data_IF_989505362528
#
_entry.id   IF_989505362528
#
_cell.length_a   1.000
_cell.length_b   1.000
_cell.length_c   1.000
_cell.angle_alpha   90.00
_cell.angle_beta   90.00
_cell.angle_gamma   90.00
#
_symmetry.space_group_name_H-M   'P 1'
#
loop_
_entity.id
_entity.type
_entity.pdbx_description
1 polymer ?
#
# COMPACT_ATOMS: atom_id res chain seq x y z
N UNK A 1 3.02 -24.34 33.45
CA UNK A 1 3.52 -24.69 32.25
C UNK A 1 2.55 -25.16 31.16
N UNK A 2 2.32 -24.08 30.08
CA UNK A 2 1.51 -23.84 29.56
C UNK A 2 1.71 -24.03 27.93
N UNK A 3 1.03 -24.73 27.20
CA UNK A 3 1.24 -25.59 25.60
C UNK A 3 1.71 -24.75 25.10
N UNK A 4 2.98 -24.82 24.12
CA UNK A 4 3.16 -24.53 22.98
C UNK A 4 2.11 -24.07 21.61
N UNK A 5 1.03 -22.63 21.31
CA UNK A 5 0.78 -22.77 20.10
C UNK A 5 1.68 -23.16 19.15
N UNK A 6 1.29 -24.30 18.19
CA UNK A 6 1.85 -24.35 17.12
C UNK A 6 1.24 -23.76 16.36
N UNK A 7 2.68 -22.84 15.63
CA UNK A 7 1.58 -21.87 14.35
C UNK A 7 1.43 -22.42 13.42
N UNK A 8 0.18 -22.20 12.38
CA UNK A 8 -0.32 -22.69 11.31
C UNK A 8 0.51 -22.63 10.30
N UNK A 9 0.92 -23.76 9.96
CA UNK A 9 2.18 -23.82 8.82
C UNK A 9 1.65 -22.62 7.48
N UNK A 10 2.45 -22.29 6.97
CA UNK A 10 2.15 -20.62 5.88
C UNK A 10 0.96 -21.28 4.71
N UNK A 11 1.13 -22.47 4.55
CA UNK A 11 0.25 -23.11 3.19
C UNK A 11 -1.25 -22.77 3.69
N UNK A 12 -1.94 -23.10 5.43
CA UNK A 12 -3.07 -23.40 5.70
C UNK A 12 -3.28 -21.91 6.07
N UNK A 13 -2.82 -20.76 6.11
CA UNK A 13 -2.51 -19.39 6.05
C UNK A 13 -3.36 -19.05 4.94
N UNK A 14 -2.31 -19.19 4.23
CA UNK A 14 -3.38 -18.96 2.50
C UNK A 14 -4.45 -19.68 1.74
N UNK A 15 -4.50 -20.52 2.40
CA UNK A 15 -5.48 -21.49 2.02
C UNK A 15 -6.83 -20.65 2.65
N UNK A 16 -6.70 -20.09 4.12
CA UNK A 16 -7.94 -19.78 4.94
C UNK A 16 -7.90 -18.40 4.04
N UNK A 17 -7.03 -17.38 3.71
CA UNK A 17 -7.16 -16.37 3.35
C UNK A 17 -7.83 -16.39 1.63
N UNK A 18 -7.34 -17.24 0.74
CA UNK A 18 -8.53 -17.95 -0.22
C UNK A 18 -9.96 -18.34 -0.04
N UNK A 19 -10.07 -18.99 1.57
CA UNK A 19 -11.42 -19.42 1.69
C UNK A 19 -12.38 -18.21 1.86
N UNK A 20 -11.79 -17.24 2.61
CA UNK A 20 -12.08 -16.07 2.92
C UNK A 20 -12.21 -15.21 2.27
N UNK A 21 -11.93 -14.93 1.34
CA UNK A 21 -11.73 -14.06 0.46
C UNK A 21 -12.98 -14.52 -0.72
N UNK A 22 -12.76 -16.13 -0.84
CA UNK A 22 -13.77 -16.81 -1.89
C UNK A 22 -14.90 -16.69 -1.09
N UNK A 23 -15.19 -16.85 0.37
CA UNK A 23 -16.62 -16.49 1.09
C UNK A 23 -17.53 -15.34 0.94
N UNK A 24 -16.06 -13.84 0.97
CA UNK A 24 -16.77 -12.82 0.59
C UNK A 24 -16.89 -12.20 -1.29
N UNK A 25 -16.35 -13.09 -1.53
CA UNK A 25 -16.97 -12.95 -2.86
C UNK A 25 -18.27 -13.30 -3.06
N UNK A 26 -18.56 -14.86 -2.61
CA UNK A 26 -19.57 -15.32 -2.89
C UNK A 26 -20.86 -14.71 -1.87
N UNK A 27 -20.48 -14.04 -0.85
CA UNK A 27 -21.50 -13.42 -0.22
C UNK A 27 -22.07 -12.05 -0.89
N UNK A 28 -20.68 -11.39 -1.11
CA UNK A 28 -20.86 -9.94 -1.94
C UNK A 28 -21.96 -10.72 -3.62
N UNK A 29 -21.77 -11.30 -4.20
CA UNK A 29 -22.19 -12.10 -5.26
C UNK A 29 -23.25 -12.71 -4.80
N UNK A 30 -24.11 -13.01 -3.97
CA UNK A 30 -25.47 -13.30 -3.38
C UNK A 30 -26.16 -12.14 -3.15
N UNK A 31 -25.70 -11.44 -2.28
CA UNK A 31 -25.91 -9.74 -1.92
C UNK A 31 -26.75 -9.18 -3.03
N UNK A 32 -25.83 -8.93 -4.42
CA UNK A 32 -25.81 -8.50 -5.42
C UNK A 32 -26.69 -9.18 -6.27
N UNK A 33 -27.04 -10.62 -6.62
CA UNK A 33 -28.12 -11.83 -6.79
C UNK A 33 -29.27 -11.45 -6.24
N UNK A 34 -29.42 -11.00 -4.90
CA UNK A 34 -30.76 -10.58 -4.12
C UNK A 34 -31.01 -9.21 -4.79
N UNK A 35 -30.41 -8.13 -4.54
CA UNK A 35 -30.91 -7.00 -5.19
C UNK A 35 -31.16 -7.20 -6.17
N UNK A 36 -30.26 -7.52 -7.13
CA UNK A 36 -31.43 -7.58 -8.79
C UNK A 36 -32.49 -8.34 -8.93
N UNK A 37 -32.64 -9.28 -8.17
CA UNK A 37 -33.96 -10.16 -8.49
C UNK A 37 -35.39 -9.26 -7.63
N UNK A 38 -34.79 -8.78 -6.25
CA UNK A 38 -35.43 -7.85 -5.89
C UNK A 38 -35.75 -6.93 -6.66
N UNK A 39 -35.03 -6.21 -7.18
CA UNK A 39 -35.46 -4.71 -8.52
C UNK A 39 -36.17 -6.08 -9.54
N UNK A 40 -35.82 -6.57 -10.20
CA UNK A 40 -36.72 -7.27 -11.27
C UNK A 40 -38.26 -7.81 -10.72
N UNK A 41 -38.46 -8.51 -9.52
CA UNK A 41 -39.51 -8.50 -8.75
C UNK A 41 -40.35 -7.15 -9.18
N UNK A 42 -39.74 -6.35 -8.49
CA UNK A 42 -40.76 -4.71 -8.50
C UNK A 42 -40.73 -4.26 -10.22
N UNK A 43 -39.92 -4.34 -10.78
CA UNK A 43 -40.27 -4.23 -12.26
C UNK A 43 -41.61 -5.22 -13.14
N UNK A 44 -41.03 -6.68 -12.76
CA UNK A 44 -42.25 -7.21 -12.55
C UNK A 44 -44.03 -6.66 -12.36
N UNK A 45 -43.65 -6.94 -11.08
CA UNK A 45 -45.28 -6.38 -10.73
C UNK A 45 -45.73 -5.31 -11.22
N UNK A 46 -45.12 -4.18 -11.66
CA UNK A 46 -45.54 -2.53 -11.73
C UNK A 46 -45.36 -2.68 -13.05
N UNK A 47 -45.00 -3.73 -14.09
CA UNK A 47 -45.44 -3.11 -15.69
C UNK A 47 -46.03 -4.41 -16.75
N UNK A 48 -45.94 -5.37 -16.10
CA UNK A 48 -46.50 -6.51 -16.89
C UNK A 48 -47.64 -6.49 -17.46
N UNK A 49 -49.01 -5.96 -16.78
CA UNK A 49 -50.34 -6.17 -17.01
C UNK A 49 -50.64 -5.60 -18.47
N UNK A 50 -49.71 -4.42 -19.13
CA UNK A 50 -50.28 -3.90 -20.45
C UNK A 50 -49.22 -3.69 -21.76
N UNK A 51 -48.16 -4.74 -21.44
CA UNK A 51 -47.10 -5.08 -22.84
C UNK A 51 -47.20 -6.44 -23.21
N UNK A 52 -47.69 -6.52 -24.53
CA UNK A 52 -47.52 -7.76 -25.50
C UNK A 52 -46.37 -7.94 -25.95
N UNK A 53 -46.59 -9.44 -26.38
CA UNK A 53 -45.18 -10.17 -27.06
C UNK A 53 -44.20 -9.24 -27.60
N UNK A 54 -44.44 -8.55 -28.28
CA UNK A 54 -43.44 -7.62 -29.02
C UNK A 54 -42.31 -6.70 -28.20
N UNK A 55 -42.51 -6.54 -27.35
CA UNK A 55 -41.55 -5.59 -26.03
C UNK A 55 -40.42 -6.36 -25.12
N UNK A 56 -40.82 -7.93 -25.21
CA UNK A 56 -40.36 -8.68 -24.70
C UNK A 56 -38.97 -9.03 -24.99
N UNK A 57 -38.58 -8.84 -26.73
CA UNK A 57 -37.92 -9.09 -27.32
C UNK A 57 -36.54 -7.65 -26.70
N UNK A 58 -37.24 -6.33 -27.06
CA UNK A 58 -36.25 -4.92 -27.11
C UNK A 58 -36.04 -5.43 -25.25
N UNK A 59 -36.85 -6.09 -24.52
CA UNK A 59 -36.73 -6.11 -23.27
C UNK A 59 -35.01 -6.72 -22.98
N UNK A 60 -35.03 -8.04 -23.70
CA UNK A 60 -34.07 -8.72 -23.41
C UNK A 60 -32.64 -8.09 -23.75
N UNK A 61 -32.56 -6.97 -24.49
CA UNK A 61 -31.24 -6.32 -25.09
C UNK A 61 -30.97 -5.23 -23.83
N UNK A 62 -32.06 -4.51 -23.70
CA UNK A 62 -31.98 -4.01 -22.27
C UNK A 62 -31.40 -4.36 -20.82
N UNK A 63 -31.80 -5.79 -20.78
CA UNK A 63 -31.56 -6.65 -19.12
C UNK A 63 -29.58 -6.65 -19.66
N UNK A 64 -29.26 -6.96 -20.90
CA UNK A 64 -27.79 -7.39 -20.97
C UNK A 64 -27.01 -6.12 -21.03
N UNK A 65 -27.49 -5.02 -21.41
CA UNK A 65 -27.18 -3.45 -21.35
C UNK A 65 -26.96 -3.02 -19.91
N UNK A 66 -27.85 -3.24 -19.07
CA UNK A 66 -28.05 -3.00 -17.76
C UNK A 66 -26.70 -3.66 -17.32
N UNK A 67 -27.09 -5.22 -17.08
CA UNK A 67 -25.92 -5.93 -17.11
C UNK A 67 -24.28 -5.41 -16.84
N UNK A 68 -24.02 -5.18 -18.10
CA UNK A 68 -22.65 -4.72 -18.43
C UNK A 68 -22.64 -3.41 -17.79
N UNK A 69 -23.73 -2.49 -17.69
CA UNK A 69 -23.43 -1.02 -17.42
C UNK A 69 -22.74 -1.25 -15.65
N UNK A 70 -23.56 -2.20 -14.91
CA UNK A 70 -23.38 -2.57 -13.40
C UNK A 70 -22.25 -3.25 -13.37
N UNK A 71 -21.72 -3.98 -14.31
CA UNK A 71 -20.33 -5.07 -14.33
C UNK A 71 -19.22 -3.99 -14.51
N UNK A 72 -19.42 -2.76 -14.99
CA UNK A 72 -18.70 -1.71 -15.63
C UNK A 72 -18.73 -0.56 -14.46
N UNK A 73 -19.68 -0.36 -13.57
CA UNK A 73 -19.97 0.49 -12.56
C UNK A 73 -18.78 -0.54 -11.17
N UNK A 74 -19.12 -1.51 -11.20
CA UNK A 74 -18.57 -2.90 -10.18
C UNK A 74 -17.06 -2.07 -10.16
N UNK A 75 -16.41 -2.56 -11.74
CA UNK A 75 -14.93 -2.88 -12.13
C UNK A 75 -14.28 -1.33 -12.03
N UNK A 76 -15.14 -0.14 -12.60
CA UNK A 76 -14.81 1.56 -11.41
C UNK A 76 -14.58 1.50 -10.26
N UNK A 77 -15.71 0.63 -9.68
CA UNK A 77 -15.50 1.19 -8.18
C UNK A 77 -14.12 0.18 -7.25
N UNK A 78 -14.01 -0.99 -8.23
CA UNK A 78 -12.41 -1.39 -7.57
C UNK A 78 -11.34 -1.10 -8.09
N UNK A 79 -11.20 0.50 -8.11
CA UNK A 79 -10.07 0.95 -7.90
C UNK A 79 -9.70 1.14 -6.70
N UNK A 80 -9.49 0.58 -5.74
CA UNK A 80 -8.37 0.58 -4.50
C UNK A 80 -7.82 2.10 -4.64
N UNK A 81 -8.42 2.86 -3.92
CA UNK A 81 -7.82 4.62 -3.39
C UNK A 81 -6.61 4.34 -3.22
N UNK A 82 -5.16 3.37 -4.02
CA UNK A 82 -3.80 3.62 -3.16
C UNK A 82 -3.60 5.57 -3.10
N UNK A 83 -3.77 5.56 -1.84
CA UNK A 83 -3.07 7.59 -1.91
C UNK A 83 -1.42 6.74 -1.70
N UNK A 84 -0.70 7.19 -2.25
CA UNK A 84 0.44 7.29 -2.26
C UNK A 84 0.95 7.99 -1.12
N UNK A 85 1.89 7.74 -0.13
CA UNK A 85 2.82 8.77 0.39
C UNK A 85 3.95 9.74 -0.36
N UNK A 86 3.47 10.34 -0.68
CA UNK A 86 4.29 11.54 -1.44
C UNK A 86 5.64 12.26 -0.29
N UNK A 87 6.77 12.03 -0.81
CA UNK A 87 7.84 12.75 0.49
C UNK A 87 8.72 13.24 -0.61
N UNK A 88 8.97 14.75 -0.51
CA UNK A 88 9.99 15.67 -0.70
C UNK A 88 11.37 15.83 -0.13
N UNK A 89 12.60 15.35 -0.86
CA UNK A 89 13.59 14.68 -0.64
C UNK A 89 14.73 16.35 -0.94
N UNK A 90 15.84 16.53 0.14
CA UNK A 90 16.32 17.97 -0.07
C UNK A 90 17.29 17.94 -2.17
N UNK A 91 17.08 19.23 -2.63
CA UNK A 91 17.42 18.94 -3.69
C UNK A 91 19.13 18.45 -4.03
N UNK A 92 20.19 18.69 -2.90
CA UNK A 92 21.52 17.83 -2.67
C UNK A 92 21.39 16.61 -1.87
N UNK A 93 20.73 16.10 -1.93
CA UNK A 93 20.86 15.13 -0.59
C UNK A 93 20.74 13.60 -1.47
N UNK A 94 21.73 12.95 -0.74
CA UNK A 94 22.15 11.47 -1.56
C UNK A 94 22.18 10.67 0.27
N UNK A 95 22.32 9.80 -0.32
CA UNK A 95 22.22 8.73 1.09
C UNK A 95 20.92 7.82 1.78
N UNK A 96 21.10 7.47 2.34
CA UNK A 96 19.94 6.80 3.11
C UNK A 96 18.43 7.41 3.90
N UNK A 97 17.73 7.53 3.13
CA UNK A 97 16.36 7.98 3.35
C UNK A 97 15.63 7.71 4.42
N UNK A 98 14.97 7.89 5.39
CA UNK A 98 14.65 7.46 6.30
C UNK A 98 12.90 7.79 6.75
N UNK A 99 11.97 6.98 6.67
CA UNK A 99 10.47 7.74 6.89
C UNK A 99 10.61 6.70 8.29
N UNK A 100 10.00 7.72 9.76
CA UNK A 100 9.87 7.28 10.59
C UNK A 100 8.03 7.35 10.66
N UNK A 101 7.34 6.36 10.90
CA UNK A 101 6.16 6.24 11.55
C UNK A 101 5.91 7.19 12.78
N UNK A 102 5.09 7.90 13.35
CA UNK A 102 4.55 8.29 14.71
C UNK A 102 3.57 7.90 14.84
N UNK A 103 3.09 7.41 15.62
CA UNK A 103 2.07 6.20 16.85
C UNK A 103 0.90 7.75 17.13
N UNK A 104 1.81 8.35 18.32
CA UNK A 104 1.18 9.11 18.68
C UNK A 104 1.11 10.57 17.57
N UNK A 105 -0.13 10.92 17.54
CA UNK A 105 -0.11 12.24 16.30
C UNK A 105 -1.11 13.40 17.52
N UNK A 106 -1.39 13.26 18.15
CA UNK A 106 -1.95 14.46 18.73
C UNK A 106 -1.53 15.79 18.72
N UNK A 107 -0.54 15.85 18.63
CA UNK A 107 0.84 16.46 19.46
C UNK A 107 2.22 16.66 18.34
N UNK A 108 2.29 15.98 17.40
CA UNK A 108 3.17 16.10 16.53
C UNK A 108 2.90 16.94 15.43
N UNK A 109 3.92 17.87 15.44
CA UNK A 109 3.66 18.66 13.70
C UNK A 109 4.30 18.05 13.44
N UNK A 110 4.00 17.15 11.46
CA UNK A 110 4.33 16.93 10.53
C UNK A 110 4.37 18.24 9.50
N UNK A 111 6.11 17.65 9.47
CA UNK A 111 6.56 19.37 8.35
C UNK A 111 6.13 18.82 6.70
N UNK A 112 4.82 19.15 6.32
CA UNK A 112 3.87 18.63 4.73
C UNK A 112 4.36 20.03 3.95
N UNK A 113 4.62 20.53 3.10
CA UNK A 113 4.36 20.57 1.79
C UNK A 113 4.04 20.61 0.16
N UNK A 114 3.05 21.96 0.02
CA UNK A 114 2.27 20.79 -0.81
C UNK A 114 1.76 19.47 -1.57
N UNK A 115 1.12 19.09 -0.24
CA UNK A 115 1.33 17.57 0.73
C UNK A 115 1.52 16.50 0.08
N UNK A 116 2.83 16.96 0.14
CA UNK A 116 4.43 16.02 0.45
C UNK A 116 5.17 16.07 2.10
N UNK A 117 5.25 14.92 2.62
CA UNK A 117 6.00 14.78 3.64
C UNK A 117 7.39 15.61 3.72
N UNK A 118 8.35 16.84 4.02
CA UNK A 118 9.99 16.59 3.94
C UNK A 118 10.45 15.93 4.86
N UNK A 119 11.44 15.85 4.18
CA UNK A 119 12.85 15.31 4.86
C UNK A 119 13.50 16.32 5.10
N UNK A 120 14.27 16.25 6.77
CA UNK A 120 15.10 16.52 6.53
C UNK A 120 17.14 17.20 6.16
N UNK A 121 17.55 17.81 6.61
CA UNK A 121 19.34 17.53 5.95
C UNK A 121 19.46 16.48 6.14
N UNK A 122 19.06 15.64 6.80
CA UNK A 122 19.82 14.19 7.51
C UNK A 122 18.80 13.18 6.36
N UNK A 123 17.96 13.32 5.87
CA UNK A 123 17.21 12.25 4.81
C UNK A 123 15.88 11.51 6.05
N UNK A 124 15.75 12.36 6.66
CA UNK A 124 14.81 11.77 7.75
C UNK A 124 13.17 12.71 7.64
N UNK A 125 12.25 11.95 7.25
CA UNK A 125 10.97 12.17 6.93
C UNK A 125 10.21 11.81 8.34
N UNK A 126 8.88 12.47 8.97
CA UNK A 126 8.30 11.51 10.03
C UNK A 126 6.54 11.90 8.76
N UNK A 127 5.88 10.66 9.15
CA UNK A 127 4.83 10.31 8.49
C UNK A 127 4.02 9.39 9.90
N UNK A 128 2.46 9.64 9.63
CA UNK A 128 1.75 9.12 10.35
C UNK A 128 2.20 7.85 9.83
N UNK A 129 1.82 6.93 11.44
CA UNK A 129 1.73 5.19 11.45
C UNK A 129 0.55 4.81 10.24
N UNK A 130 -0.48 5.51 10.99
CA UNK A 130 -1.82 5.27 10.07
C UNK A 130 -1.80 4.73 8.32
N UNK A 131 -0.51 5.92 7.64
CA UNK A 131 -0.04 5.53 6.23
C UNK A 131 0.61 4.06 5.63
N UNK A 132 1.33 3.36 7.22
CA UNK A 132 1.93 2.56 6.89
C UNK A 132 1.17 1.14 6.82
N UNK A 133 0.12 1.23 6.50
CA UNK A 133 -1.13 0.00 6.36
C UNK A 133 -0.49 -1.19 5.36
N UNK A 134 -0.94 -2.59 5.52
CA UNK A 134 -0.70 -3.04 4.76
C UNK A 134 -0.99 -2.83 3.54
N UNK A 135 0.01 -2.65 2.11
CA UNK A 135 0.06 -2.17 0.97
C UNK A 135 0.46 -0.72 0.91
N UNK A 136 1.20 -0.18 1.56
CA UNK A 136 1.57 1.49 0.96
C UNK A 136 2.10 1.40 0.04
N UNK A 137 2.50 2.33 -0.61
CA UNK A 137 3.17 2.95 -1.43
C UNK A 137 4.15 4.17 -1.06
N UNK A 138 5.01 4.55 -1.54
CA UNK A 138 5.62 5.71 -1.53
C UNK A 138 6.20 6.16 -2.75
N UNK A 139 5.94 7.51 -2.75
CA UNK A 139 6.51 8.59 -3.91
C UNK A 139 7.91 9.27 -3.47
N UNK A 140 8.98 9.33 -4.12
CA UNK A 140 10.06 9.96 -3.40
C UNK A 140 10.36 11.37 -4.24
N UNK A 141 9.91 12.36 -4.18
CA UNK A 141 10.57 13.85 -4.97
C UNK A 141 11.65 14.09 -4.77
N UNK A 142 12.82 14.87 -5.55
CA UNK A 142 13.63 15.61 -5.52
C UNK A 142 13.38 16.73 -6.75
N UNK A 143 13.52 18.37 -6.67
CA UNK A 143 12.97 19.30 -7.26
C UNK A 143 11.54 19.13 -7.96
N UNK A 144 10.71 18.68 -7.35
CA UNK A 144 9.15 18.34 -7.96
C UNK A 144 9.65 17.36 -9.06
N UNK A 145 10.42 16.47 -9.06
CA UNK A 145 10.85 15.12 -10.02
C UNK A 145 10.66 14.17 -9.45
N UNK A 146 9.77 13.19 -9.47
CA UNK A 146 10.01 11.78 -9.08
C UNK A 146 11.16 11.07 -9.45
N UNK A 147 11.92 10.63 -8.25
CA UNK A 147 13.03 10.13 -8.22
C UNK A 147 12.78 8.54 -8.15
N UNK A 148 11.83 7.92 -7.54
CA UNK A 148 11.96 6.45 -7.54
C UNK A 148 12.71 5.88 -8.31
N UNK A 149 12.60 5.46 -9.56
CA UNK A 149 13.73 4.76 -10.09
C UNK A 149 15.35 4.94 -9.63
N UNK A 150 15.51 6.02 -9.57
CA UNK A 150 17.16 6.01 -8.78
C UNK A 150 16.70 5.82 -7.23
N UNK A 151 15.93 5.19 -6.61
CA UNK A 151 16.57 4.71 -5.47
C UNK A 151 17.01 3.72 -5.29
N UNK A 152 16.96 2.65 -4.31
CA UNK A 152 17.20 1.18 -4.26
C UNK A 152 16.96 1.01 -2.79
N UNK A 153 17.09 -0.38 -2.66
CA UNK A 153 16.78 -0.90 -1.21
C UNK A 153 15.41 -0.65 -0.38
N UNK A 154 14.43 0.07 -1.38
CA UNK A 154 13.26 0.56 -0.82
C UNK A 154 12.16 -0.15 -0.12
N UNK A 155 11.93 -0.11 1.06
CA UNK A 155 11.08 -1.00 2.14
C UNK A 155 10.60 -0.92 3.23
N UNK A 156 9.70 -1.89 3.71
CA UNK A 156 9.50 -1.35 5.18
C UNK A 156 10.65 -2.28 5.73
N UNK A 157 11.14 -1.70 6.92
CA UNK A 157 12.21 -2.54 7.97
C UNK A 157 11.27 -2.72 9.24
N UNK A 158 11.43 -3.58 9.83
CA UNK A 158 11.34 -4.17 11.97
C UNK A 158 12.31 -4.01 11.99
N UNK A 159 12.98 -3.39 12.99
CA UNK A 159 14.29 -3.62 14.01
C UNK A 159 13.89 -4.25 14.96
N UNK A 160 14.26 -5.73 16.01
CA UNK A 160 13.86 -6.18 16.95
C UNK A 160 15.05 -5.73 17.74
N UNK A 161 15.14 -6.22 19.27
CA UNK A 161 15.46 -5.91 20.14
C UNK A 161 16.05 -7.28 20.17
N UNK A 162 15.14 -8.23 20.37
CA UNK A 162 15.11 -10.10 20.29
C UNK A 162 14.35 -10.25 19.55
N UNK A 163 14.66 -11.95 19.15
CA UNK A 163 13.29 -12.60 18.40
C UNK A 163 12.32 -12.34 18.34
N UNK A 164 11.55 -11.85 19.73
CA UNK A 164 9.89 -11.63 19.64
C UNK A 164 9.90 -10.04 19.82
N UNK A 165 10.37 -8.92 19.70
CA UNK A 165 9.78 -7.53 19.97
C UNK A 165 10.46 -7.12 18.83
N UNK A 166 9.50 -6.25 18.57
CA UNK A 166 10.03 -5.18 17.32
C UNK A 166 10.11 -4.18 18.39
N UNK A 167 11.31 -3.14 17.98
CA UNK A 167 11.58 -1.79 18.76
C UNK A 167 11.01 -1.02 18.10
N UNK A 168 11.56 -0.92 16.32
CA UNK A 168 11.53 0.02 15.04
C UNK A 168 10.74 -0.43 13.89
N UNK A 169 9.54 0.42 13.42
CA UNK A 169 8.94 0.31 12.30
C UNK A 169 9.34 1.26 11.43
N UNK A 170 10.06 1.66 10.60
CA UNK A 170 10.38 2.60 9.22
C UNK A 170 10.47 2.04 7.99
N UNK A 171 10.50 3.03 6.62
CA UNK A 171 10.90 2.53 5.77
C UNK A 171 12.12 3.18 5.39
N UNK A 172 12.66 2.74 4.69
CA UNK A 172 13.83 2.72 4.11
C UNK A 172 14.19 2.76 2.67
N UNK A 173 14.94 4.11 2.01
CA UNK A 173 15.19 3.92 0.50
C UNK A 173 16.70 4.51 0.94
N UNK A 174 17.79 4.12 -0.23
CA UNK A 174 18.92 4.58 -0.62
C UNK A 174 19.03 5.29 -1.84
N UNK A 175 19.47 6.63 -1.71
CA UNK A 175 19.15 7.34 -2.97
C UNK A 175 21.05 7.19 -3.37
N UNK A 176 21.82 6.98 -4.25
CA UNK A 176 22.79 6.58 -4.69
C UNK A 176 23.44 7.81 -5.18
N UNK A 177 24.74 7.94 -4.87
CA UNK A 177 25.36 9.07 -6.10
C UNK A 177 25.07 9.20 -7.57
N UNK A 178 25.48 10.54 -7.64
CA UNK A 178 24.77 10.87 -9.74
C UNK A 178 25.24 9.63 -10.55
N UNK A 179 26.57 9.34 -10.34
CA UNK A 179 27.37 8.20 -11.23
C UNK A 179 26.42 6.88 -10.88
N UNK A 180 25.96 6.78 -9.43
CA UNK A 180 25.45 4.90 -9.63
C UNK A 180 23.79 5.14 -9.99
N UNK A 181 23.04 6.25 -10.30
CA UNK A 181 21.96 6.31 -10.48
C UNK A 181 21.29 5.71 -11.35
N UNK A 182 21.64 5.50 -12.30
CA UNK A 182 21.38 5.09 -13.82
C UNK A 182 21.59 3.61 -13.71
N UNK A 183 22.38 2.80 -12.60
CA UNK A 183 22.89 1.95 -12.66
C UNK A 183 20.71 1.18 -12.36
N UNK A 184 20.26 -0.15 -12.98
CA UNK A 184 19.09 -0.37 -12.84
C UNK A 184 19.13 -1.75 -11.55
N UNK A 185 18.31 -1.06 -10.63
CA UNK A 185 17.98 -1.94 -9.07
C UNK A 185 18.16 -2.89 -9.06
N UNK A 186 17.96 -4.11 -10.00
CA UNK A 186 18.33 -5.41 -10.80
C UNK A 186 19.55 -6.18 -10.80
N UNK A 187 20.48 -5.12 -11.44
CA UNK A 187 21.77 -5.23 -11.39
C UNK A 187 22.64 -6.02 -10.63
N UNK A 188 23.43 -6.86 -10.84
CA UNK A 188 24.20 -7.96 -9.79
C UNK A 188 25.29 -6.45 -9.19
N UNK A 189 25.70 -5.55 -10.04
CA UNK A 189 26.08 -4.76 -8.94
C UNK A 189 25.34 -4.07 -7.64
N UNK A 190 24.27 -4.49 -7.53
CA UNK A 190 23.58 -3.80 -6.13
C UNK A 190 23.10 -5.34 -5.62
N UNK A 191 23.49 -6.04 -6.27
CA UNK A 191 22.68 -7.27 -5.37
C UNK A 191 23.95 -7.91 -4.82
N UNK A 192 25.02 -8.43 -5.07
CA UNK A 192 26.01 -8.76 -5.03
C UNK A 192 27.50 -8.14 -4.78
N UNK A 193 27.57 -6.89 -5.34
CA UNK A 193 28.76 -6.67 -4.82
C UNK A 193 28.86 -5.80 -3.62
N UNK A 194 27.56 -5.02 -3.75
CA UNK A 194 27.32 -4.10 -2.52
C UNK A 194 26.39 -4.09 -1.57
N UNK A 195 25.12 -5.03 -2.25
CA UNK A 195 23.74 -5.08 -1.22
C UNK A 195 23.54 -5.55 0.00
N UNK A 196 24.15 -6.20 0.57
CA UNK A 196 24.48 -6.80 2.08
C UNK A 196 24.63 -6.10 2.85
N UNK A 197 26.27 -5.23 2.53
CA UNK A 197 27.21 -3.84 2.85
C UNK A 197 26.70 -2.81 3.09
N UNK A 198 25.58 -2.46 1.77
CA UNK A 198 24.83 -1.18 1.96
C UNK A 198 24.13 -1.26 2.93
N UNK A 199 23.26 -2.37 3.16
CA UNK A 199 21.93 -2.57 4.14
C UNK A 199 22.62 -2.67 5.75
N UNK A 200 23.50 -2.82 5.32
CA UNK A 200 24.45 -3.00 6.98
C UNK A 200 25.13 -1.34 7.31
N UNK A 201 25.98 -0.66 6.41
CA UNK A 201 25.38 0.42 6.57
C UNK A 201 24.42 1.56 6.41
N UNK A 202 22.92 1.19 5.91
CA UNK A 202 22.01 2.00 6.48
C UNK A 202 21.70 1.83 7.64
N UNK A 203 21.67 0.57 8.25
CA UNK A 203 21.05 0.22 9.79
C UNK A 203 22.14 0.70 10.72
N UNK A 204 23.89 0.76 10.24
CA UNK A 204 24.32 1.87 10.92
C UNK A 204 24.22 3.20 10.96
N UNK A 205 23.64 3.76 9.69
CA UNK A 205 23.55 5.13 10.46
C UNK A 205 22.20 5.27 10.67
N UNK A 206 21.48 4.88 11.00
CA UNK A 206 19.74 4.46 11.44
C UNK A 206 20.19 4.68 12.62
N UNK A 207 20.73 3.82 13.45
CA UNK A 207 21.28 3.52 15.09
C UNK A 207 22.41 4.77 15.35
N UNK A 208 23.05 5.33 14.34
CA UNK A 208 23.89 6.49 14.62
C UNK A 208 22.90 7.61 14.54
N UNK A 209 21.89 7.88 14.01
CA UNK A 209 20.70 9.13 14.09
C UNK A 209 19.74 9.29 15.36
N UNK A 210 19.57 7.66 15.49
CA UNK A 210 18.62 7.54 16.76
C UNK A 210 19.86 8.22 17.86
N UNK A 211 21.16 7.41 18.36
CA UNK A 211 21.92 7.70 19.27
C UNK A 211 22.01 9.42 19.28
N UNK A 212 22.17 10.26 17.76
CA UNK A 212 22.38 11.55 18.22
C UNK A 212 21.00 12.33 18.09
N UNK A 213 20.31 11.79 18.17
CA UNK A 213 19.03 12.15 18.50
C UNK A 213 17.67 13.14 17.42
N UNK A 214 18.61 12.36 16.07
CA UNK A 214 18.21 13.06 15.00
C UNK A 214 16.96 12.06 14.43
N UNK A 215 16.71 11.18 15.13
CA UNK A 215 15.58 10.07 14.88
C UNK A 215 14.90 9.99 16.39
N UNK A 216 13.48 10.29 16.54
CA UNK A 216 12.90 10.07 17.84
C UNK A 216 11.54 9.57 17.36
N UNK A 217 11.51 8.23 18.23
CA UNK A 217 10.25 7.28 17.57
C UNK A 217 9.37 8.17 18.93
N UNK A 218 7.61 8.76 18.44
CA UNK A 218 6.56 8.75 19.62
C UNK A 218 5.87 8.52 19.58
#
# INVERSE_FOLDING_TARGET
>A
MQPLRKGLPLGAFLLKIVEETSRLLNSTYVIAVEIISWHYQLLAEFWIPQFGQATFRKMKSIKIIAVRLALLLVLLSCGILYNPIDVDIPPTYQGWIFLIPVKDTTNFQFNIKNGSYQANSYGVAYIPYSLIKTDFKVNLYQNGSDIQSKTKYGGLVQDYLNTDSIVHTYVEFYLPPLKEQDIPASDEYWRLGRGVLHREVGRKRFKDLIRSGQISFK
#
